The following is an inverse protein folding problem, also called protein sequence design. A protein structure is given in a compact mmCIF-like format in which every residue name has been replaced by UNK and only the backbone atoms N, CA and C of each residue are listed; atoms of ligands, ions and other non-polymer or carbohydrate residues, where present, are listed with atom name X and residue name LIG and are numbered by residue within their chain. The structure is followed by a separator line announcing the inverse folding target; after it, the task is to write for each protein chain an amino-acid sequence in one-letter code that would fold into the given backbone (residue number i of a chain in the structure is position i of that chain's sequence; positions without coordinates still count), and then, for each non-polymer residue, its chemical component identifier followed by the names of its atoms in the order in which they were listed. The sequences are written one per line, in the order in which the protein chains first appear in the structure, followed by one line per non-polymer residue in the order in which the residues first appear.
data_IF_757142574859
#
_entry.id   IF_757142574859
#
_cell.length_a   1.000
_cell.length_b   1.000
_cell.length_c   1.000
_cell.angle_alpha   90.00
_cell.angle_beta   90.00
_cell.angle_gamma   90.00
#
_symmetry.space_group_name_H-M   'P 1'
#
loop_
_entity.id
_entity.type
_entity.pdbx_description
1 polymer ?
#
# COMPACT_ATOMS: atom_id res chain seq x y z
N UNK A 1 -5.17 -12.01 20.67
CA UNK A 1 -4.44 -11.94 19.35
C UNK A 1 -5.83 -10.27 19.00
N UNK A 2 -7.47 -10.54 19.19
CA UNK A 2 -8.00 -9.86 19.22
C UNK A 2 -7.87 -7.92 19.26
N UNK A 3 -6.66 -8.15 20.81
CA UNK A 3 -6.36 -6.69 20.78
C UNK A 3 -5.33 -6.48 20.17
N UNK A 4 -4.47 -6.57 19.05
CA UNK A 4 -3.64 -6.87 18.39
C UNK A 4 -4.21 -6.03 17.18
N UNK A 5 -5.31 -6.70 16.70
CA UNK A 5 -6.25 -6.43 15.75
C UNK A 5 -6.88 -5.00 15.87
N UNK A 6 -7.99 -4.82 17.33
CA UNK A 6 -8.24 -3.31 16.93
C UNK A 6 -7.10 -2.71 17.23
N UNK A 7 -6.06 -2.71 18.11
CA UNK A 7 -5.01 -1.64 18.18
C UNK A 7 -4.82 -1.08 16.44
N UNK A 8 -4.22 -1.98 15.80
CA UNK A 8 -3.55 -2.48 14.44
C UNK A 8 -4.84 -1.11 13.56
N UNK A 9 -6.27 -1.78 13.47
CA UNK A 9 -7.21 -1.05 13.09
C UNK A 9 -7.30 1.03 13.56
N UNK A 10 -6.99 0.57 14.64
CA UNK A 10 -7.17 2.35 15.47
C UNK A 10 -6.17 2.73 14.78
N UNK A 11 -4.84 2.13 14.60
CA UNK A 11 -3.78 2.99 13.95
C UNK A 11 -3.65 3.61 12.56
N UNK A 12 -4.48 2.17 12.22
CA UNK A 12 -4.54 2.66 10.36
C UNK A 12 -5.92 3.54 10.06
N UNK A 13 -6.92 3.84 11.06
CA UNK A 13 -8.34 4.56 11.03
C UNK A 13 -7.11 6.23 10.97
N UNK A 14 -6.84 6.05 12.53
CA UNK A 14 -6.21 6.97 13.14
C UNK A 14 -5.08 8.34 12.08
N UNK A 15 -4.50 7.05 11.15
CA UNK A 15 -3.88 8.11 10.00
C UNK A 15 -4.39 8.16 8.83
N UNK A 16 -5.76 7.90 8.79
CA UNK A 16 -6.74 8.45 7.51
C UNK A 16 -6.77 7.78 6.52
N UNK A 17 -6.27 6.22 6.44
CA UNK A 17 -6.41 5.23 6.02
C UNK A 17 -8.29 4.88 5.58
N UNK A 18 -8.63 4.72 4.56
CA UNK A 18 -9.66 4.45 4.57
C UNK A 18 -10.28 2.48 4.48
N UNK A 19 -8.93 1.99 3.97
CA UNK A 19 -9.30 0.14 3.56
C UNK A 19 -7.91 -0.25 4.22
N UNK A 20 -7.89 -1.08 4.16
CA UNK A 20 -7.15 -2.47 4.69
C UNK A 20 -7.16 -3.85 4.51
N UNK A 21 -6.57 -4.66 3.87
CA UNK A 21 -6.35 -5.95 4.31
C UNK A 21 -5.15 -6.32 4.45
N UNK A 22 -5.00 -7.82 5.13
CA UNK A 22 -4.31 -8.44 5.09
C UNK A 22 -3.99 -9.87 3.98
N UNK A 23 -2.62 -10.00 3.42
CA UNK A 23 -2.61 -10.80 2.68
C UNK A 23 -1.43 -11.96 2.78
N UNK A 24 -1.13 -13.40 2.78
CA UNK A 24 0.02 -14.07 2.33
C UNK A 24 0.59 -13.12 1.81
N UNK A 25 1.76 -12.73 1.94
CA UNK A 25 3.22 -12.06 0.84
C UNK A 25 3.49 -12.73 0.00
N UNK A 26 3.46 -14.79 0.13
CA UNK A 26 4.17 -15.19 -0.80
C UNK A 26 3.40 -14.92 -2.10
N UNK A 27 2.06 -15.10 -1.90
CA UNK A 27 0.78 -14.82 -3.21
C UNK A 27 1.30 -13.52 -4.24
N UNK A 28 2.29 -12.94 -4.16
CA UNK A 28 3.10 -11.37 -4.66
C UNK A 28 4.48 -11.99 -4.82
N UNK A 29 4.97 -12.55 -4.59
CA UNK A 29 6.07 -13.30 -4.73
C UNK A 29 7.27 -12.91 -6.49
N UNK A 30 6.07 -13.59 -7.34
CA UNK A 30 6.47 -13.44 -8.64
C UNK A 30 6.42 -11.76 -9.19
N UNK A 31 5.84 -10.86 -8.48
CA UNK A 31 5.81 -9.51 -8.75
C UNK A 31 6.61 -8.49 -7.97
N UNK A 32 7.54 -9.19 -7.11
CA UNK A 32 9.09 -8.92 -6.21
C UNK A 32 10.12 -8.81 -7.10
N UNK A 33 10.57 -7.61 -6.49
CA UNK A 33 12.21 -7.50 -6.81
C UNK A 33 13.05 -8.25 -5.91
N UNK A 34 14.41 -8.93 -6.13
CA UNK A 34 15.22 -9.52 -5.14
C UNK A 34 15.42 -8.90 -3.66
N UNK A 35 15.34 -7.43 -3.60
CA UNK A 35 15.00 -7.42 -2.34
C UNK A 35 13.97 -7.19 -1.38
N UNK A 36 12.52 -7.65 -2.37
CA UNK A 36 11.40 -7.87 -2.20
C UNK A 36 11.39 -9.25 -1.79
N UNK A 37 11.95 -10.17 -2.52
CA UNK A 37 11.55 -11.49 -2.21
C UNK A 37 12.30 -11.65 -1.11
N UNK A 38 13.59 -11.10 -0.67
CA UNK A 38 14.00 -11.20 0.55
C UNK A 38 13.14 -11.08 1.98
N UNK A 39 12.88 -9.80 1.56
CA UNK A 39 11.75 -9.29 2.65
C UNK A 39 10.65 -10.21 2.98
N UNK A 40 9.94 -10.78 2.05
CA UNK A 40 8.67 -11.67 1.98
C UNK A 40 9.18 -12.92 2.54
N UNK A 41 10.52 -13.64 2.48
CA UNK A 41 11.14 -14.71 3.04
C UNK A 41 11.08 -14.84 3.88
N UNK A 42 11.15 -12.92 5.10
CA UNK A 42 11.08 -13.38 6.20
C UNK A 42 10.32 -12.48 7.00
N UNK A 43 8.89 -12.02 5.94
CA UNK A 43 8.18 -10.90 6.44
C UNK A 43 6.34 -11.70 5.87
N UNK A 44 6.35 -13.03 6.17
CA UNK A 44 5.43 -13.69 5.13
C UNK A 44 3.75 -13.27 5.12
N UNK A 45 3.34 -12.06 5.77
CA UNK A 45 2.12 -11.24 5.95
C UNK A 45 2.50 -9.70 5.43
N UNK A 46 1.51 -9.53 4.58
CA UNK A 46 1.29 -7.72 4.17
C UNK A 46 0.32 -7.14 4.72
N UNK A 47 0.12 -6.07 5.07
CA UNK A 47 -0.59 -5.05 5.20
C UNK A 47 -1.20 -4.50 4.17
N UNK A 48 -1.87 -4.48 2.98
CA UNK A 48 -2.53 -3.44 2.31
C UNK A 48 -3.02 -2.42 3.16
N UNK A 49 -2.85 -0.95 1.86
CA UNK A 49 -3.34 0.31 3.02
C UNK A 49 -4.02 0.96 1.64
N UNK A 50 -5.44 1.52 2.01
CA UNK A 50 -5.76 2.25 1.17
C UNK A 50 -6.17 3.89 1.48
N UNK A 51 -5.53 5.20 0.54
CA UNK A 51 -5.92 6.33 1.00
C UNK A 51 -7.13 6.73 -0.23
N UNK A 52 -8.38 7.18 0.22
CA UNK A 52 -9.32 7.76 -0.49
C UNK A 52 -8.79 8.99 -1.32
N UNK A 53 -8.66 9.34 -2.50
CA UNK A 53 -8.68 10.97 -3.13
C UNK A 53 -9.48 11.21 -2.83
N UNK A 54 -8.94 12.76 -3.17
CA UNK A 54 -10.55 13.93 -3.27
C UNK A 54 -11.39 13.69 -4.59
N UNK A 55 -12.88 13.55 -4.69
CA UNK A 55 -12.99 13.80 -5.92
C UNK A 55 -12.77 14.96 -6.82
N UNK A 56 -13.33 16.31 -5.55
CA UNK A 56 -13.10 17.57 -5.75
C UNK A 56 -11.56 18.00 -7.07
N UNK A 57 -10.46 17.03 -6.46
CA UNK A 57 -9.33 17.21 -7.05
C UNK A 57 -9.22 16.68 -8.54
N UNK A 58 -10.07 15.18 -8.47
CA UNK A 58 -9.79 14.44 -9.77
C UNK A 58 -10.77 14.24 -10.54
N UNK A 59 -12.36 14.99 -10.31
CA UNK A 59 -13.25 15.11 -11.39
C UNK A 59 -12.76 16.51 -12.07
N UNK A 60 -12.41 17.18 -12.06
CA UNK A 60 -11.75 18.24 -13.24
C UNK A 60 -10.91 17.64 -14.17
N UNK A 61 -10.45 16.44 -14.41
CA UNK A 61 -9.06 16.17 -14.74
C UNK A 61 -9.93 15.98 -16.49
N UNK A 62 -9.72 16.48 -17.12
CA UNK A 62 -10.19 16.43 -18.48
C UNK A 62 -9.01 15.40 -19.41
N UNK A 63 -7.82 15.82 -20.14
CA UNK A 63 -6.97 15.33 -20.99
C UNK A 63 -5.68 14.95 -20.36
N UNK A 64 -5.21 15.10 -18.82
CA UNK A 64 -3.92 14.99 -18.43
C UNK A 64 -3.81 15.44 -16.95
N UNK A 65 -2.71 14.95 -15.98
CA UNK A 65 -2.20 15.35 -14.79
C UNK A 65 -2.72 17.16 -14.78
N UNK A 66 -3.02 17.67 -13.96
CA UNK A 66 -3.24 19.13 -13.12
C UNK A 66 -1.82 19.52 -12.05
N UNK A 67 -1.62 20.62 -12.41
CA UNK A 67 -0.75 20.75 -11.27
C UNK A 67 -1.48 20.68 -9.60
N UNK A 68 -3.06 20.33 -9.35
CA UNK A 68 -3.46 20.16 -8.13
C UNK A 68 -3.35 18.57 -7.89
N UNK A 69 -3.73 18.11 -9.03
CA UNK A 69 -3.75 16.30 -8.82
C UNK A 69 -2.18 16.03 -8.84
N UNK A 70 -1.28 16.60 -9.13
CA UNK A 70 -0.17 16.26 -8.58
C UNK A 70 0.66 16.30 -7.36
N UNK A 71 0.22 17.22 -6.92
CA UNK A 71 0.24 18.14 -5.34
C UNK A 71 -0.33 16.70 -4.61
N UNK A 72 -1.86 17.27 -4.78
CA UNK A 72 -2.36 15.71 -4.16
C UNK A 72 -2.02 14.40 -4.04
N UNK A 73 -1.76 13.76 -5.21
CA UNK A 73 -0.80 12.41 -5.06
C UNK A 73 0.19 12.29 -4.81
N UNK A 74 1.40 13.21 -4.83
CA UNK A 74 2.23 13.74 -3.55
C UNK A 74 1.97 13.47 -2.57
N UNK A 75 0.99 14.19 -1.99
CA UNK A 75 0.67 14.36 -0.60
C UNK A 75 -0.13 12.85 0.03
N UNK A 76 -0.52 12.04 -1.20
CA UNK A 76 -1.59 10.50 -0.63
C UNK A 76 -0.47 9.65 -0.22
N UNK A 77 0.70 9.50 -1.41
CA UNK A 77 1.78 8.81 -1.18
C UNK A 77 2.50 9.29 -0.01
N UNK A 78 2.95 10.17 0.31
CA UNK A 78 3.45 10.69 1.81
C UNK A 78 2.96 10.56 2.74
N UNK A 79 1.26 10.35 2.99
CA UNK A 79 0.39 9.79 3.98
C UNK A 79 0.70 8.24 3.98
N UNK A 80 0.09 7.58 2.29
CA UNK A 80 0.47 6.13 2.69
C UNK A 80 1.85 5.83 3.24
N UNK A 81 3.01 6.18 3.00
CA UNK A 81 4.39 5.86 3.46
C UNK A 81 4.47 6.53 5.32
N UNK A 82 3.57 7.23 5.66
CA UNK A 82 3.67 7.64 7.21
C UNK A 82 2.55 6.53 7.88
N UNK A 83 1.43 6.38 7.54
CA UNK A 83 1.03 5.42 7.63
C UNK A 83 1.29 3.64 7.50
N UNK A 84 1.94 3.58 7.18
CA UNK A 84 2.88 2.21 6.72
C UNK A 84 3.56 1.81 7.83
N UNK A 85 4.60 3.19 7.66
CA UNK A 85 6.11 3.16 8.95
C UNK A 85 4.95 3.30 10.17
N UNK A 86 3.88 3.92 11.02
CA UNK A 86 3.56 3.70 11.99
C UNK A 86 2.57 2.34 12.19
N UNK A 87 1.91 1.42 11.17
CA UNK A 87 1.62 0.50 11.49
C UNK A 87 2.95 -0.38 11.53
N UNK A 88 4.26 -0.38 10.97
CA UNK A 88 4.76 -1.45 11.05
C UNK A 88 5.64 -1.09 12.63
N UNK A 89 5.58 0.22 13.24
CA UNK A 89 6.09 0.50 14.45
C UNK A 89 5.22 -0.10 15.21
N UNK A 90 3.68 -0.04 15.56
CA UNK A 90 2.91 -0.58 16.16
C UNK A 90 3.19 -2.23 15.88
N UNK A 91 3.56 -3.05 15.09
CA UNK A 91 3.84 -4.09 14.68
C UNK A 91 4.97 -4.26 15.70
N UNK A 92 6.02 -3.83 15.65
CA UNK A 92 7.34 -3.91 16.22
C UNK A 92 7.76 -3.44 17.85
N UNK A 93 5.97 -3.04 18.47
CA UNK A 93 6.48 -2.25 19.89
C UNK A 93 5.79 -3.86 20.34
N UNK A 94 4.91 -4.65 20.03
CA UNK A 94 4.68 -5.74 20.24
C UNK A 94 5.00 -6.89 20.11
N UNK A 95 6.68 -6.61 19.27
CA UNK A 95 7.79 -7.88 19.32
C UNK A 95 7.62 -8.35 18.10
N UNK A 96 6.73 -8.26 17.07
CA UNK A 96 6.89 -8.54 15.36
C UNK A 96 7.95 -8.01 14.78
N UNK A 97 8.57 -8.62 13.93
CA UNK A 97 9.49 -8.14 12.62
C UNK A 97 8.20 -6.84 11.64
N UNK A 98 8.47 -6.08 11.15
CA UNK A 98 7.94 -5.67 9.84
C UNK A 98 8.69 -4.69 9.69
N UNK A 99 8.01 -3.76 8.44
CA UNK A 99 8.83 -3.06 7.36
C UNK A 99 7.84 -2.50 6.38
N UNK A 100 7.78 -1.47 6.40
CA UNK A 100 7.25 -0.36 5.35
C UNK A 100 7.83 -0.28 3.89
N UNK A 101 6.72 -0.71 3.52
CA UNK A 101 7.27 -0.53 1.82
C UNK A 101 6.99 0.59 1.12
N UNK A 102 7.59 1.57 0.55
CA UNK A 102 7.21 2.81 0.04
C UNK A 102 6.02 2.79 -1.12
N UNK A 103 4.87 3.57 -0.65
CA UNK A 103 4.02 3.95 -1.80
C UNK A 103 4.59 4.03 -3.35
N UNK A 104 5.85 4.88 -3.99
CA UNK A 104 6.26 5.34 -4.79
C UNK A 104 7.28 5.80 -4.95
N UNK A 105 8.05 4.48 -4.74
CA UNK A 105 9.65 4.57 -4.95
C UNK A 105 9.98 3.27 -5.98
N UNK A 106 10.39 3.98 -7.63
CA UNK A 106 11.14 2.83 -8.15
C UNK A 106 12.33 2.51 -7.74
N UNK A 107 12.85 1.10 -8.32
CA UNK A 107 13.98 0.24 -7.76
C UNK A 107 14.58 0.02 -9.07
N UNK A 108 13.69 -0.12 -10.40
CA UNK A 108 14.18 -0.61 -11.40
C UNK A 108 13.28 0.58 -12.14
N UNK A 109 14.18 1.51 -13.04
CA UNK A 109 13.80 2.45 -13.94
C UNK A 109 13.49 2.33 -15.51
N UNK A 110 14.25 1.34 -16.15
CA UNK A 110 13.67 0.60 -17.24
C UNK A 110 12.46 -0.42 -17.13
N UNK A 111 12.29 -1.13 -16.31
CA UNK A 111 10.96 -1.60 -15.94
C UNK A 111 9.48 -0.61 -15.25
N UNK A 112 9.97 0.27 -14.62
CA UNK A 112 9.50 1.01 -14.19
C UNK A 112 8.65 0.30 -12.69
N UNK A 113 9.20 -0.35 -12.25
CA UNK A 113 8.63 -1.06 -10.82
C UNK A 113 9.40 -0.49 -9.40
N UNK A 114 8.53 -0.92 -8.34
CA UNK A 114 9.07 -0.82 -7.34
C UNK A 114 9.53 -2.23 -6.63
N UNK A 115 9.87 -2.04 -5.17
CA UNK A 115 10.03 -3.72 -5.20
C UNK A 115 8.99 -4.60 -4.51
N UNK A 116 7.82 -4.00 -4.34
CA UNK A 116 6.93 -5.01 -4.14
C UNK A 116 5.85 -4.48 -5.12
N UNK A 117 5.36 -5.44 -5.94
CA UNK A 117 3.95 -4.83 -6.62
C UNK A 117 2.70 -4.54 -5.47
N UNK A 118 1.94 -3.55 -4.90
CA UNK A 118 1.12 -3.02 -4.14
C UNK A 118 -0.36 -3.50 -4.80
N UNK A 119 -0.64 -3.62 -5.92
CA UNK A 119 -1.47 -4.23 -6.30
C UNK A 119 -1.88 -5.55 -6.71
N UNK A 120 -0.76 -6.26 -6.63
CA UNK A 120 -0.82 -7.55 -6.53
C UNK A 120 -1.26 -8.63 -5.11
N UNK A 121 -0.39 -7.23 -3.89
CA UNK A 121 -0.49 -7.56 -2.56
C UNK A 121 -2.12 -7.54 -2.01
N UNK A 122 -2.99 -6.11 -2.75
CA UNK A 122 -4.39 -5.47 -2.53
C UNK A 122 -5.51 -6.96 -3.20
N UNK A 123 -5.21 -7.35 -4.33
CA UNK A 123 -5.70 -7.97 -5.04
C UNK A 123 -5.69 -9.80 -4.56
N UNK A 124 -4.83 -9.61 -3.94
CA UNK A 124 -4.17 -11.55 -2.60
C UNK A 124 -4.77 -11.15 -1.35
N UNK A 125 -4.86 -9.91 -1.03
CA UNK A 125 -5.09 -9.47 0.34
C UNK A 125 -7.07 -9.90 -0.26
N UNK A 126 -7.61 -9.30 -0.99
CA UNK A 126 -9.20 -9.39 -1.30
C UNK A 126 -9.77 -8.42 -1.41
N UNK A 127 -8.78 -7.10 -1.74
CA UNK A 127 -9.23 -5.73 -1.40
C UNK A 127 -9.92 -5.65 -3.20
N UNK A 128 -10.22 -6.27 -3.96
CA UNK A 128 -10.92 -6.37 -4.95
C UNK A 128 -10.36 -7.20 -6.41
N UNK A 129 -10.63 -6.27 -7.14
CA UNK A 129 -10.14 -6.93 -8.83
C UNK A 129 -9.03 -6.30 -9.46
N UNK A 130 -8.44 -6.65 -10.62
CA UNK A 130 -7.32 -6.14 -11.45
C UNK A 130 -8.35 -5.17 -12.78
N UNK A 131 -8.88 -4.69 -12.59
CA UNK A 131 -9.20 -3.68 -13.95
C UNK A 131 -8.39 -3.90 -15.27
N UNK A 132 -9.03 -3.29 -16.32
CA UNK A 132 -8.45 -3.41 -17.65
C UNK A 132 -7.53 -1.69 -17.90
N UNK A 133 -7.52 -1.39 -16.63
CA UNK A 133 -6.86 0.21 -16.40
C UNK A 133 -5.42 -0.87 -15.68
N UNK A 134 -5.16 -1.78 -15.85
CA UNK A 134 -4.30 -2.71 -14.94
C UNK A 134 -4.14 -1.90 -13.29
N UNK A 135 -5.36 -1.60 -13.10
CA UNK A 135 -5.35 -0.99 -11.57
C UNK A 135 -6.62 -2.02 -10.36
N UNK A 136 -6.38 -2.13 -9.03
CA UNK A 136 -7.02 -2.96 -8.56
C UNK A 136 -8.30 -1.58 -8.45
N UNK A 137 -9.72 -2.44 -9.21
CA UNK A 137 -10.86 -1.89 -8.73
C UNK A 137 -11.82 -2.91 -7.41
N UNK A 138 -11.90 -1.73 -6.21
CA UNK A 138 -12.58 -2.23 -5.67
C UNK A 138 -13.85 -1.51 -5.08
N UNK A 139 -15.30 -2.33 -4.82
CA UNK A 139 -16.03 -2.96 -5.22
C UNK A 139 -17.35 -1.26 -4.13
#
# INVERSE_FOLDING_TARGET
MQRLEDRLRDVIVGSGMTLFAVADAAAAAEYAEPDGKELISRLPHAISLGFRLSDAVIEPIEDGPTLLYKHHYKTANWLLDQAAARVAAALQSEGFGAAAVPASQTVDWERQVGMLSHRAIARAAGLGWIGRSTLVVHP
#
